data_IF_505425550582
#
_entry.id   IF_505425550582
#
_cell.length_a   1.000
_cell.length_b   1.000
_cell.length_c   1.000
_cell.angle_alpha   90.00
_cell.angle_beta   90.00
_cell.angle_gamma   90.00
#
_symmetry.space_group_name_H-M   'P 1'
#
loop_
_entity.id
_entity.type
_entity.pdbx_description
1 polymer ?
#
# COMPACT_ATOMS: atom_id res chain seq x y z
N UNK A 1 20.15 -30.01 -18.46
CA UNK A 1 19.85 -28.60 -18.13
C UNK A 1 18.55 -28.37 -17.48
N UNK A 2 17.52 -29.10 -17.87
CA UNK A 2 15.71 -28.49 -17.83
C UNK A 2 15.41 -28.85 -16.33
N UNK A 3 16.21 -30.09 -15.90
CA UNK A 3 16.01 -30.09 -13.99
C UNK A 3 16.56 -29.35 -13.18
N UNK A 4 17.62 -28.57 -13.59
CA UNK A 4 18.21 -27.44 -12.90
C UNK A 4 17.43 -26.11 -12.86
N UNK A 5 16.74 -26.05 -13.88
CA UNK A 5 15.92 -24.98 -14.12
C UNK A 5 14.57 -25.11 -13.32
N UNK A 6 14.40 -26.19 -13.33
CA UNK A 6 13.30 -26.30 -12.38
C UNK A 6 13.29 -26.21 -11.15
N UNK A 7 14.22 -26.69 -10.57
CA UNK A 7 15.06 -26.03 -8.93
C UNK A 7 14.79 -25.26 -9.11
N UNK A 8 15.26 -24.53 -9.79
CA UNK A 8 15.49 -22.81 -9.02
C UNK A 8 14.19 -22.03 -9.32
N UNK A 9 13.63 -22.48 -10.21
CA UNK A 9 11.84 -22.11 -10.39
C UNK A 9 10.95 -22.41 -8.77
N UNK A 10 11.41 -23.45 -8.38
CA UNK A 10 10.24 -24.29 -7.38
C UNK A 10 11.07 -23.43 -6.52
N UNK A 11 12.24 -23.27 -5.98
CA UNK A 11 13.01 -22.48 -5.10
C UNK A 11 12.32 -21.57 -4.74
N UNK A 12 12.25 -20.86 -6.02
CA UNK A 12 12.09 -19.24 -5.91
C UNK A 12 10.08 -19.06 -5.67
N UNK A 13 9.36 -19.62 -6.54
CA UNK A 13 8.14 -19.54 -5.91
C UNK A 13 7.95 -20.36 -4.98
N UNK A 14 8.30 -21.14 -3.91
CA UNK A 14 8.20 -22.07 -2.44
C UNK A 14 8.94 -20.46 -1.16
N UNK A 15 10.07 -19.76 -1.81
CA UNK A 15 11.11 -19.17 -0.91
C UNK A 15 10.55 -17.51 -0.89
N UNK A 16 9.81 -17.23 -2.07
CA UNK A 16 10.12 -15.72 -2.06
C UNK A 16 8.48 -15.50 -1.33
N UNK A 17 7.42 -16.05 -1.36
CA UNK A 17 6.49 -15.86 -0.59
C UNK A 17 6.00 -16.08 0.87
N UNK A 18 7.37 -16.74 1.06
CA UNK A 18 7.97 -16.79 2.63
C UNK A 18 8.78 -15.41 3.17
N UNK A 19 9.32 -15.25 2.36
CA UNK A 19 10.35 -13.83 2.49
C UNK A 19 9.70 -12.65 2.62
N UNK A 20 8.30 -12.63 1.82
CA UNK A 20 7.79 -11.03 1.37
C UNK A 20 6.95 -11.08 3.54
N UNK A 21 7.04 -10.06 3.58
CA UNK A 21 6.57 -9.69 5.22
C UNK A 21 4.78 -9.82 4.88
N UNK A 22 3.95 -10.32 5.54
CA UNK A 22 2.44 -10.58 5.86
C UNK A 22 2.09 -9.33 4.91
N UNK A 23 0.83 -9.44 3.91
CA UNK A 23 0.40 -8.47 3.03
C UNK A 23 -0.26 -7.69 4.22
N UNK A 24 -0.04 -6.33 4.00
CA UNK A 24 -0.96 -5.32 4.86
C UNK A 24 -1.80 -6.06 4.94
N UNK A 25 -3.00 -5.92 5.76
CA UNK A 25 -4.72 -6.11 5.66
C UNK A 25 -4.78 -4.93 5.48
N UNK A 26 -5.30 -4.82 4.18
CA UNK A 26 -6.41 -3.26 4.08
C UNK A 26 -7.73 -3.54 5.24
N UNK A 27 -8.12 -2.15 5.88
CA UNK A 27 -9.50 -2.48 6.77
C UNK A 27 -10.42 -2.33 5.85
N UNK A 28 -12.01 -3.50 5.73
CA UNK A 28 -13.18 -3.27 5.64
C UNK A 28 -13.41 -1.81 5.76
N UNK A 29 -13.43 -0.84 5.34
CA UNK A 29 -14.28 0.45 5.20
C UNK A 29 -13.44 1.71 5.16
N UNK A 30 -11.94 1.75 5.01
CA UNK A 30 -11.04 2.85 4.73
C UNK A 30 -12.01 4.07 4.21
N UNK A 31 -12.97 4.86 4.62
CA UNK A 31 -13.48 6.34 4.05
C UNK A 31 -12.61 7.20 3.99
N UNK A 32 -12.85 7.54 2.65
CA UNK A 32 -11.63 9.33 2.64
C UNK A 32 -12.20 10.07 2.71
N UNK A 33 -11.93 11.25 3.02
CA UNK A 33 -12.79 12.58 3.29
C UNK A 33 -13.32 12.88 2.32
N UNK A 34 -14.53 13.41 2.55
CA UNK A 34 -15.79 13.75 1.50
C UNK A 34 -14.79 14.86 0.44
N UNK A 35 -15.54 14.28 -1.08
CA UNK A 35 -14.95 15.15 -1.98
C UNK A 35 -12.69 14.52 -2.26
N UNK A 36 -12.76 13.79 -2.09
CA UNK A 36 -11.25 13.00 -2.22
C UNK A 36 -11.42 12.12 -3.30
N UNK A 37 -10.28 11.83 -4.23
CA UNK A 37 -10.96 10.73 -4.90
C UNK A 37 -9.27 10.27 -5.09
N UNK A 38 -9.41 8.56 -4.53
CA UNK A 38 -8.12 8.08 -4.55
C UNK A 38 -7.54 7.99 -5.75
N UNK A 39 -6.29 8.50 -5.69
CA UNK A 39 -5.20 8.01 -6.92
C UNK A 39 -4.08 6.88 -7.13
N UNK A 40 -3.68 6.59 -5.83
CA UNK A 40 -2.74 5.51 -5.45
C UNK A 40 -2.90 4.88 -3.93
N UNK A 41 -2.83 3.71 -3.82
CA UNK A 41 -2.44 3.40 -2.61
C UNK A 41 -1.11 2.46 -2.19
N UNK A 42 -0.55 2.74 -1.41
CA UNK A 42 0.50 2.24 -0.52
C UNK A 42 0.81 1.92 0.86
N UNK A 43 0.84 0.46 1.37
CA UNK A 43 0.81 -0.14 2.45
C UNK A 43 2.16 0.08 2.52
N UNK A 44 2.76 -0.12 3.99
CA UNK A 44 3.60 0.11 5.29
C UNK A 44 3.09 -0.48 6.57
N UNK A 45 4.21 -1.09 6.68
CA UNK A 45 4.11 -1.79 8.52
C UNK A 45 3.48 -1.15 8.87
N UNK A 46 2.37 -1.24 9.34
CA UNK A 46 1.19 -0.27 10.49
C UNK A 46 0.85 0.88 9.77
N UNK A 47 0.87 1.27 8.57
CA UNK A 47 0.40 2.16 8.09
C UNK A 47 -0.40 2.30 6.66
N UNK A 48 -1.24 2.92 6.20
CA UNK A 48 -1.68 2.63 4.94
C UNK A 48 -1.46 4.69 4.04
N UNK A 49 -0.83 4.38 3.18
CA UNK A 49 -0.80 5.97 2.63
C UNK A 49 -1.66 5.91 1.35
N UNK A 50 -2.66 7.07 1.40
CA UNK A 50 -3.72 6.92 0.27
C UNK A 50 -3.03 8.63 -0.62
N UNK A 51 -2.76 8.52 -2.15
CA UNK A 51 -2.73 9.55 -2.43
C UNK A 51 -4.19 9.99 -3.05
N UNK A 52 -4.42 11.11 -2.84
CA UNK A 52 -6.16 11.43 -3.46
C UNK A 52 -6.08 12.87 -3.63
N UNK A 53 -6.91 13.30 -4.81
CA UNK A 53 -6.92 14.44 -5.43
C UNK A 53 -8.12 15.53 -4.52
N UNK A 54 -7.72 16.03 -3.85
CA UNK A 54 -9.00 16.80 -3.29
C UNK A 54 -8.85 18.99 -3.75
N UNK A 55 -10.00 19.46 -3.05
CA UNK A 55 -10.12 20.26 -3.54
C UNK A 55 -9.24 21.59 -3.89
N UNK A 56 -7.95 21.37 -2.92
CA UNK A 56 -6.84 22.42 -2.73
C UNK A 56 -5.62 21.67 -3.75
N UNK A 57 -5.89 20.25 -4.71
CA UNK A 57 -4.95 19.68 -5.14
C UNK A 57 -4.91 18.46 -4.73
N UNK A 58 -3.04 17.67 -5.34
CA UNK A 58 -2.89 16.35 -4.54
C UNK A 58 -2.40 16.31 -3.54
N UNK A 59 -2.89 15.33 -2.49
CA UNK A 59 -2.46 14.86 -0.97
C UNK A 59 -1.95 13.60 -0.74
N UNK A 60 -1.12 13.06 0.10
CA UNK A 60 -1.47 12.34 1.07
C UNK A 60 -1.75 11.94 2.36
N UNK A 61 -2.73 11.40 2.20
CA UNK A 61 -3.13 10.65 3.29
C UNK A 61 -2.97 9.43 3.99
N UNK A 62 -1.52 9.61 5.60
CA UNK A 62 -1.71 8.73 6.00
C UNK A 62 -2.41 7.99 6.83
N UNK A 63 -3.01 6.83 6.74
CA UNK A 63 -4.05 5.78 7.64
C UNK A 63 -3.17 5.15 8.81
N UNK A 64 -3.43 4.82 9.98
CA UNK A 64 -3.52 3.72 10.40
C UNK A 64 -3.90 2.36 9.71
N UNK A 65 -3.23 1.42 9.76
CA UNK A 65 -3.68 0.13 9.18
C UNK A 65 -4.47 -0.84 10.51
N UNK A 66 -4.47 -0.40 11.31
CA UNK A 66 -5.36 -1.25 12.07
C UNK A 66 -6.69 -0.61 12.47
N UNK A 67 -6.69 0.59 12.67
CA UNK A 67 -7.51 1.53 13.21
C UNK A 67 -8.90 2.16 11.80
N UNK A 68 -7.69 2.37 10.81
CA UNK A 68 -8.11 3.06 9.50
C UNK A 68 -8.10 4.97 9.89
N UNK A 69 -7.71 5.24 11.04
CA UNK A 69 -8.05 6.67 11.33
C UNK A 69 -6.55 7.61 10.54
N UNK A 70 -7.13 8.36 10.25
CA UNK A 70 -5.90 9.58 9.46
C UNK A 70 -5.14 10.06 10.64
N UNK A 71 -3.75 9.85 10.44
CA UNK A 71 -2.89 10.22 11.08
C UNK A 71 -2.46 11.45 10.58
N UNK A 72 -1.95 11.45 9.26
CA UNK A 72 -1.24 12.81 8.65
C UNK A 72 -1.32 12.88 7.08
N UNK A 73 -1.99 14.05 7.29
CA UNK A 73 -2.11 14.67 5.53
C UNK A 73 -1.14 15.81 5.18
N UNK A 74 -0.44 15.28 4.20
CA UNK A 74 0.93 16.03 3.69
C UNK A 74 0.37 16.91 2.09
N UNK A 75 0.39 18.30 1.91
CA UNK A 75 -0.11 18.38 0.63
C UNK A 75 1.48 18.08 -0.65
N UNK A 76 0.85 17.86 -2.12
CA UNK A 76 1.98 17.51 -2.89
C UNK A 76 2.19 18.79 -3.22
N UNK A 77 3.48 19.66 -3.20
CA UNK A 77 3.79 20.55 -4.13
C UNK A 77 4.64 20.05 -5.41
N UNK A 78 3.94 19.63 -6.47
CA UNK A 78 4.70 19.98 -7.74
C UNK A 78 6.06 20.45 -7.79
N UNK A 79 7.46 21.11 -8.08
CA UNK A 79 8.28 21.87 -8.20
C UNK A 79 7.90 22.94 -9.79
#
# INVERSE_FOLDING_TARGET
MILGLITIVGLLVTRLPKAAPPRPALPEGLTLPEGTAAGAVTMGRGWIAVVAEGAAGEEILIFDAKTGTLRQRLPITAP
#
